data_IF_755304231822
#
_entry.id   IF_755304231822
#
_cell.length_a   1.000
_cell.length_b   1.000
_cell.length_c   1.000
_cell.angle_alpha   90.00
_cell.angle_beta   90.00
_cell.angle_gamma   90.00
#
_symmetry.space_group_name_H-M   'P 1'
#
loop_
_entity.id
_entity.type
_entity.pdbx_description
1 polymer ?
#
# COMPACT_ATOMS: atom_id res chain seq x y z
N UNK A 1 29.18 10.42 10.15
CA UNK A 1 28.11 10.09 9.57
C UNK A 1 27.04 9.57 8.42
N UNK A 2 26.84 8.48 7.63
CA UNK A 2 26.71 8.31 6.35
C UNK A 2 25.00 8.84 5.87
N UNK A 3 25.22 8.55 4.86
CA UNK A 3 23.30 8.76 4.75
C UNK A 3 23.47 8.06 2.97
N UNK A 4 23.26 7.19 2.92
CA UNK A 4 23.33 5.96 1.87
C UNK A 4 22.40 6.23 0.87
N UNK A 5 22.45 6.60 -0.44
CA UNK A 5 21.38 6.18 -1.23
C UNK A 5 21.92 5.66 -2.89
N UNK A 6 21.21 4.70 -2.79
CA UNK A 6 20.97 3.25 -4.30
C UNK A 6 20.16 2.36 -3.86
N UNK A 7 20.48 1.24 -4.49
CA UNK A 7 19.31 -0.38 -4.52
C UNK A 7 19.46 -0.53 -3.20
N UNK A 8 18.57 -0.90 -2.66
CA UNK A 8 19.06 -1.85 -1.14
C UNK A 8 20.02 -2.67 -0.89
N UNK A 9 20.89 -3.66 -2.10
CA UNK A 9 22.29 -3.96 -1.84
C UNK A 9 23.04 -3.25 -1.35
N UNK A 10 22.89 -2.16 -2.05
CA UNK A 10 24.24 -1.21 -1.61
C UNK A 10 23.90 -0.69 -0.42
N UNK A 11 22.90 -0.17 -0.17
CA UNK A 11 22.55 0.46 1.49
C UNK A 11 22.73 -1.22 2.74
N UNK A 12 22.15 -2.08 2.37
CA UNK A 12 22.86 -2.67 2.94
C UNK A 12 24.46 -2.95 3.35
N UNK A 13 25.22 -3.09 2.38
CA UNK A 13 26.80 -3.39 2.21
C UNK A 13 27.45 -2.36 2.80
N UNK A 14 26.66 -1.09 2.47
CA UNK A 14 26.97 0.23 3.60
C UNK A 14 26.91 -0.17 4.89
N UNK A 15 25.52 -0.27 5.57
CA UNK A 15 24.71 -0.59 6.59
C UNK A 15 25.87 -1.12 7.35
N UNK A 16 26.36 -2.65 6.97
CA UNK A 16 26.95 -3.72 7.53
C UNK A 16 28.63 -3.62 7.75
N UNK A 17 29.06 -2.29 6.59
CA UNK A 17 30.72 -2.37 6.80
C UNK A 17 30.94 -1.14 7.46
N UNK A 18 30.19 -0.20 7.34
CA UNK A 18 30.50 1.71 7.87
C UNK A 18 31.04 0.92 9.23
N UNK A 19 31.94 1.94 9.80
CA UNK A 19 32.33 2.38 10.64
C UNK A 19 31.96 3.96 11.60
N UNK A 20 31.11 3.99 11.03
CA UNK A 20 30.08 5.36 11.49
C UNK A 20 29.06 5.07 11.29
N UNK A 21 28.25 5.85 12.38
CA UNK A 21 26.66 6.21 12.41
C UNK A 21 25.71 6.37 10.89
N UNK A 22 25.41 5.09 10.45
CA UNK A 22 24.25 5.20 9.10
C UNK A 22 22.31 5.45 9.18
N UNK A 23 22.35 6.29 8.89
CA UNK A 23 21.04 6.55 8.37
C UNK A 23 20.79 6.39 6.97
N UNK A 24 19.79 5.12 7.21
CA UNK A 24 19.40 4.20 6.13
C UNK A 24 18.22 4.14 5.96
N UNK A 25 17.40 3.96 4.80
CA UNK A 25 16.30 3.80 3.94
C UNK A 25 16.35 2.48 3.36
N UNK A 26 15.97 1.63 3.78
CA UNK A 26 15.86 0.16 2.49
C UNK A 26 14.81 0.29 1.19
N UNK A 27 13.86 0.07 1.61
CA UNK A 27 12.72 -0.46 0.82
C UNK A 27 11.38 0.59 1.36
N UNK A 28 10.66 0.67 0.48
CA UNK A 28 9.48 1.52 0.30
C UNK A 28 8.12 1.07 0.42
N UNK A 29 7.76 -0.26 0.80
CA UNK A 29 6.56 -1.28 0.80
C UNK A 29 5.61 -0.13 1.85
N UNK A 30 4.68 1.04 0.89
CA UNK A 30 4.03 1.83 1.40
C UNK A 30 2.61 1.22 1.02
N UNK A 31 1.29 1.64 2.25
CA UNK A 31 -0.20 1.24 2.28
C UNK A 31 -0.73 2.38 2.10
N UNK A 32 -1.84 2.22 1.22
CA UNK A 32 -3.38 3.10 1.56
C UNK A 32 -4.27 2.22 1.87
N UNK A 33 -4.79 2.62 2.95
CA UNK A 33 -6.48 2.04 3.84
C UNK A 33 -7.12 2.96 3.39
N UNK A 34 -8.07 2.35 2.71
CA UNK A 34 -9.32 2.94 2.31
C UNK A 34 -10.38 2.54 2.87
N UNK A 35 -10.99 3.45 4.38
CA UNK A 35 -12.12 3.20 5.69
C UNK A 35 -13.35 2.89 4.94
N UNK A 36 -14.06 2.88 6.31
CA UNK A 36 -15.44 2.74 5.98
C UNK A 36 -15.94 3.61 7.64
N UNK A 37 -16.23 4.20 7.18
CA UNK A 37 -17.00 5.46 6.22
C UNK A 37 -15.86 6.44 5.47
N UNK A 38 -15.70 6.75 3.78
CA UNK A 38 -14.78 7.26 3.28
C UNK A 38 -15.81 8.22 2.11
N UNK A 39 -15.36 9.06 1.62
CA UNK A 39 -15.71 9.91 0.46
C UNK A 39 -15.26 8.79 -0.56
N UNK A 40 -15.74 8.22 -1.13
CA UNK A 40 -15.54 7.07 -2.62
C UNK A 40 -14.42 8.16 -3.81
N UNK A 41 -15.29 9.16 -4.04
CA UNK A 41 -14.71 10.00 -4.93
C UNK A 41 -13.36 10.35 -4.95
N UNK A 42 -12.84 11.01 -3.77
CA UNK A 42 -11.90 11.51 -3.28
C UNK A 42 -10.65 9.76 -3.19
N UNK A 43 -11.56 9.06 -3.00
CA UNK A 43 -10.50 7.63 -2.57
C UNK A 43 -10.08 7.53 -3.89
N UNK A 44 -10.83 7.15 -4.80
CA UNK A 44 -10.86 6.90 -6.41
C UNK A 44 -9.41 7.49 -6.35
N UNK A 45 -9.76 8.95 -6.47
CA UNK A 45 -8.59 9.96 -6.91
C UNK A 45 -7.27 9.92 -6.32
N UNK A 46 -7.11 9.63 -4.90
CA UNK A 46 -6.28 9.41 -4.03
C UNK A 46 -5.05 8.06 -4.52
N UNK A 47 -6.24 7.02 -4.44
CA UNK A 47 -5.48 5.59 -4.65
C UNK A 47 -4.86 5.51 -5.91
N UNK A 48 -6.02 6.11 -7.26
CA UNK A 48 -4.98 6.27 -8.45
C UNK A 48 -3.75 6.98 -8.78
N UNK A 49 -3.52 8.20 -8.40
CA UNK A 49 -2.33 8.96 -7.74
C UNK A 49 -1.31 8.33 -6.93
N UNK A 50 -1.62 8.10 -5.61
CA UNK A 50 -0.33 7.23 -5.01
C UNK A 50 0.25 5.90 -5.89
N UNK A 51 -0.90 5.35 -6.63
CA UNK A 51 0.55 4.02 -7.14
C UNK A 51 0.90 4.77 -8.69
N UNK A 52 -0.28 5.15 -9.72
CA UNK A 52 0.05 5.64 -10.85
C UNK A 52 0.68 6.95 -11.57
N UNK A 53 1.35 7.61 -10.79
CA UNK A 53 1.51 8.76 -10.63
C UNK A 53 3.12 8.79 -11.34
N UNK A 54 3.90 7.81 -10.66
CA UNK A 54 5.46 7.04 -10.70
C UNK A 54 5.17 5.98 -9.86
N UNK A 55 5.97 5.25 -10.15
CA UNK A 55 6.01 3.65 -9.71
C UNK A 55 7.26 3.40 -9.06
N UNK A 56 8.51 4.35 -9.26
CA UNK A 56 9.50 4.45 -8.52
C UNK A 56 9.86 5.16 -7.23
N UNK A 57 9.45 6.09 -7.13
CA UNK A 57 9.56 6.71 -5.57
C UNK A 57 8.87 5.65 -4.80
N UNK A 58 10.07 5.56 -3.50
CA UNK A 58 9.48 5.06 -2.27
C UNK A 58 8.35 5.32 -1.46
N UNK A 59 7.70 6.16 -1.42
CA UNK A 59 6.39 6.45 -1.29
C UNK A 59 5.26 5.98 -1.94
N UNK A 60 5.33 5.49 -3.43
CA UNK A 60 4.51 5.26 -3.96
C UNK A 60 3.40 4.12 -3.13
N UNK A 61 2.35 4.08 -3.46
CA UNK A 61 1.35 2.79 -2.94
C UNK A 61 2.00 1.35 -3.12
N UNK A 62 1.93 0.37 -2.75
CA UNK A 62 3.13 -0.97 -3.10
C UNK A 62 1.48 -1.68 -2.76
N UNK A 63 0.79 -1.16 -1.20
CA UNK A 63 -0.16 -2.46 -0.92
C UNK A 63 -1.08 -1.63 -1.09
N UNK A 64 -2.54 -2.00 -0.91
CA UNK A 64 -3.90 -1.25 -1.06
C UNK A 64 -4.78 -2.05 -0.37
N UNK A 65 -5.09 -1.58 1.16
CA UNK A 65 -6.25 -2.54 1.82
C UNK A 65 -7.04 -1.51 2.16
N UNK A 66 -8.43 -2.59 1.95
CA UNK A 66 -9.72 -1.57 1.83
C UNK A 66 -10.80 -2.35 2.71
N UNK A 67 -11.48 -1.57 3.18
CA UNK A 67 -12.47 -1.82 4.54
C UNK A 67 -13.67 -3.02 4.12
N UNK A 68 -13.73 -3.97 4.37
CA UNK A 68 -15.45 -4.97 3.69
C UNK A 68 -16.42 -3.83 3.66
N UNK A 69 -16.91 -3.10 4.45
CA UNK A 69 -18.02 -2.45 4.02
C UNK A 69 -18.09 -1.75 2.91
N UNK A 70 -16.86 -1.12 2.62
CA UNK A 70 -16.53 -0.51 1.04
C UNK A 70 -16.39 -1.21 -0.14
N UNK A 71 -15.63 -2.34 0.07
CA UNK A 71 -15.10 -3.37 -0.88
C UNK A 71 -15.88 -3.06 -2.03
N UNK A 72 -16.61 -3.65 -2.03
CA UNK A 72 -17.87 -4.22 -2.95
C UNK A 72 -18.28 -2.50 -3.70
N UNK A 73 -18.73 -1.77 -3.94
CA UNK A 73 -18.39 -0.19 -4.48
C UNK A 73 -17.60 0.28 -4.73
N UNK A 74 -16.17 0.14 -4.17
CA UNK A 74 -14.92 0.65 -3.98
C UNK A 74 -14.10 -0.30 -5.00
N UNK A 75 -13.74 -1.49 -5.09
CA UNK A 75 -12.49 -2.41 -5.76
C UNK A 75 -12.65 -2.64 -6.92
N UNK A 76 -14.23 -2.71 -7.65
CA UNK A 76 -14.43 -2.99 -8.90
C UNK A 76 -14.19 -1.97 -10.04
N UNK A 77 -14.72 -0.79 -9.58
CA UNK A 77 -14.05 0.27 -10.40
C UNK A 77 -12.62 1.05 -10.12
N UNK A 78 -12.02 0.85 -8.73
CA UNK A 78 -10.85 1.26 -8.72
C UNK A 78 -9.88 0.44 -9.48
N UNK A 79 -10.29 -1.14 -9.78
CA UNK A 79 -9.52 -2.38 -10.70
C UNK A 79 -9.34 -2.15 -11.97
N UNK A 80 -10.56 -1.44 -12.32
CA UNK A 80 -10.70 -1.27 -13.83
C UNK A 80 -9.69 0.29 -14.27
N UNK A 81 -10.00 1.42 -13.57
CA UNK A 81 -9.10 2.45 -13.67
C UNK A 81 -7.87 2.41 -13.43
N UNK A 82 -6.78 1.06 -12.52
CA UNK A 82 -5.71 0.91 -12.44
C UNK A 82 -5.07 -0.40 -13.46
N UNK A 83 -6.09 -0.95 -14.01
CA UNK A 83 -6.36 -2.03 -15.29
C UNK A 83 -5.97 -1.16 -16.23
N UNK A 84 -6.86 -0.05 -16.88
CA UNK A 84 -6.35 1.17 -17.69
C UNK A 84 -5.39 1.36 -17.91
N UNK A 85 -4.66 1.63 -16.85
CA UNK A 85 -3.03 2.35 -17.12
C UNK A 85 -1.86 0.92 -17.11
N UNK A 86 -2.27 -0.57 -17.11
CA UNK A 86 -1.30 -1.75 -17.12
C UNK A 86 -0.95 -2.28 -15.96
N UNK A 87 -1.92 -1.84 -14.82
CA UNK A 87 -1.47 -2.31 -13.24
C UNK A 87 -1.34 -3.85 -13.06
N UNK A 88 -1.26 -4.24 -12.46
CA UNK A 88 -1.10 -5.86 -12.34
C UNK A 88 -1.97 -5.70 -10.87
N UNK A 89 -2.65 -6.25 -10.68
CA UNK A 89 -3.52 -6.44 -9.19
C UNK A 89 -2.44 -7.98 -8.48
N UNK A 90 -2.34 -7.87 -7.37
CA UNK A 90 -1.94 -8.71 -6.42
C UNK A 90 -3.14 -9.28 -5.49
N UNK A 91 -4.12 -10.56 -5.69
CA UNK A 91 -5.45 -9.48 -5.40
C UNK A 91 -5.40 -11.05 -4.22
N UNK A 92 -5.88 -10.51 -2.76
CA UNK A 92 -6.23 -11.47 -1.71
C UNK A 92 -7.55 -12.37 -2.08
N UNK A 93 -8.15 -13.31 -1.36
CA UNK A 93 -9.24 -14.35 -1.67
C UNK A 93 -10.62 -13.63 -2.05
N UNK A 94 -10.87 -12.59 -0.99
CA UNK A 94 -12.00 -11.49 -0.60
C UNK A 94 -12.09 -10.74 -2.08
N UNK A 95 -10.86 -9.71 -1.81
CA UNK A 95 -10.63 -9.39 -3.52
C UNK A 95 -10.82 -10.03 -4.60
N UNK A 96 -10.18 -11.15 -4.98
CA UNK A 96 -10.86 -12.09 -6.26
C UNK A 96 -12.29 -11.92 -6.41
N UNK A 97 -12.69 -12.72 -5.37
CA UNK A 97 -14.07 -13.06 -5.44
C UNK A 97 -14.88 -11.62 -6.05
N UNK A 98 -14.51 -10.56 -5.28
CA UNK A 98 -15.10 -9.05 -6.09
C UNK A 98 -14.89 -9.15 -7.50
N UNK A 99 -13.80 -9.15 -7.54
CA UNK A 99 -13.00 -8.66 -9.22
C UNK A 99 -13.13 -9.82 -10.11
N UNK A 100 -13.96 -11.22 -9.87
CA UNK A 100 -14.03 -12.20 -10.62
C UNK A 100 -15.37 -11.53 -11.52
N UNK A 101 -14.92 -11.89 -12.91
CA UNK A 101 -15.56 -12.11 -14.08
C UNK A 101 -15.67 -10.45 -14.73
N UNK A 102 -14.85 -9.30 -14.22
CA UNK A 102 -14.94 -8.25 -14.43
C UNK A 102 -13.87 -8.69 -15.88
N UNK A 103 -14.05 -7.71 -17.03
CA UNK A 103 -13.00 -7.88 -18.38
C UNK A 103 -12.26 -7.21 -18.46
N UNK A 104 -10.43 -7.48 -19.12
CA UNK A 104 -9.57 -6.65 -18.62
C UNK A 104 -8.84 -6.01 -17.78
N UNK A 105 -9.00 -7.06 -16.56
CA UNK A 105 -8.39 -6.98 -15.72
C UNK A 105 -7.09 -8.01 -15.56
N UNK A 106 -5.77 -7.52 -15.23
CA UNK A 106 -4.62 -8.41 -15.03
C UNK A 106 -5.17 -8.40 -13.13
N UNK A 107 -5.39 -9.52 -12.99
CA UNK A 107 -5.41 -10.23 -11.40
C UNK A 107 -5.04 -11.29 -11.37
N UNK A 108 -4.12 -11.67 -10.66
CA UNK A 108 -3.61 -13.03 -9.61
C UNK A 108 -3.65 -13.18 -8.57
N UNK A 109 -4.03 -14.31 -7.55
CA UNK A 109 -3.70 -14.73 -6.39
C UNK A 109 -2.53 -14.17 -5.81
N UNK A 110 -3.11 -13.04 -4.59
CA UNK A 110 -1.54 -12.75 -3.82
C UNK A 110 -0.62 -14.22 -2.98
N UNK A 111 0.06 -13.90 -2.89
CA UNK A 111 1.00 -15.08 -2.03
C UNK A 111 1.29 -13.96 -0.52
N UNK A 112 1.92 -14.61 0.65
CA UNK A 112 2.62 -14.12 1.64
C UNK A 112 3.99 -13.05 1.72
N UNK A 113 4.52 -13.48 0.26
CA UNK A 113 5.13 -12.59 -0.19
C UNK A 113 4.75 -11.02 -0.65
N UNK A 114 3.83 -10.95 -1.34
CA UNK A 114 3.66 -10.34 -2.08
C UNK A 114 3.04 -9.01 -1.25
N UNK A 115 2.66 -9.17 0.19
CA UNK A 115 2.52 -8.20 1.59
C UNK A 115 3.68 -7.27 1.84
N UNK A 116 4.91 -7.81 1.66
CA UNK A 116 6.22 -7.32 2.07
C UNK A 116 7.01 -7.09 0.86
N UNK A 117 6.54 -6.77 -0.36
CA UNK A 117 7.28 -6.56 -1.60
C UNK A 117 6.92 -5.32 -1.67
N UNK A 118 8.40 -4.56 -2.22
CA UNK A 118 8.23 -3.23 -2.62
C UNK A 118 8.06 -3.65 -4.18
N UNK A 119 7.54 -3.29 -5.16
CA UNK A 119 7.62 -3.89 -6.22
C UNK A 119 8.15 -2.59 -7.28
N UNK A 120 8.28 -1.19 -7.19
CA UNK A 120 8.64 -0.37 -8.11
C UNK A 120 8.33 -0.67 -9.79
N UNK A 121 7.05 -0.91 -9.67
CA UNK A 121 6.28 -1.32 -11.19
C UNK A 121 4.51 -1.17 -11.52
N UNK A 122 4.48 -1.51 -11.81
CA UNK A 122 3.01 -1.23 -12.34
C UNK A 122 2.34 -2.71 -11.94
N UNK A 123 2.34 -3.04 -10.51
CA UNK A 123 2.20 -3.79 -9.92
C UNK A 123 1.50 -3.44 -8.22
N UNK A 124 0.17 -3.85 -7.91
CA UNK A 124 -0.36 -3.32 -6.56
C UNK A 124 -1.23 -4.68 -5.91
N UNK A 125 -0.53 -4.91 -4.59
CA UNK A 125 -1.28 -5.51 -3.51
C UNK A 125 -2.30 -5.17 -3.36
N UNK A 126 -3.46 -6.10 -2.75
CA UNK A 126 -5.05 -5.74 -2.69
C UNK A 126 -5.84 -6.41 -1.66
N UNK A 127 -6.01 -5.74 -0.15
CA UNK A 127 -6.53 -6.83 0.39
C UNK A 127 -7.74 -6.45 1.06
N UNK A 128 -8.91 -7.26 1.44
CA UNK A 128 -9.91 -6.76 2.07
C UNK A 128 -10.02 -6.89 3.49
N UNK A 129 -9.73 -6.21 4.32
CA UNK A 129 -9.61 -6.19 5.80
C UNK A 129 -10.83 -5.98 6.35
N UNK A 130 -10.85 -6.59 8.05
CA UNK A 130 -12.53 -6.16 8.61
C UNK A 130 -13.29 -4.79 9.13
N UNK A 131 -11.53 -3.88 8.94
CA UNK A 131 -11.69 -2.53 9.72
C UNK A 131 -10.80 -2.37 9.61
N UNK A 132 -10.27 -1.01 10.78
CA UNK A 132 -9.25 -0.36 10.87
C UNK A 132 -8.40 -1.47 12.28
N UNK A 133 -9.05 -1.77 12.86
CA UNK A 133 -7.99 -3.18 13.64
C UNK A 133 -7.77 -3.60 12.94
N UNK A 134 -8.06 -4.81 12.07
CA UNK A 134 -6.99 -5.29 10.84
C UNK A 134 -6.58 -4.65 10.01
N UNK A 135 -6.44 -3.60 9.45
CA UNK A 135 -5.61 -2.76 8.56
C UNK A 135 -4.56 -2.01 9.28
N UNK A 136 -4.66 -1.63 11.07
CA UNK A 136 -3.26 -1.19 11.64
C UNK A 136 -2.17 -2.08 11.80
N UNK A 137 -2.91 -3.08 11.97
CA UNK A 137 -2.44 -5.13 12.41
C UNK A 137 -1.26 -5.22 10.96
N UNK A 138 -1.90 -5.46 10.13
CA UNK A 138 -1.61 -5.33 8.75
C UNK A 138 -0.69 -4.70 8.22
N UNK A 139 -0.58 -3.11 8.30
CA UNK A 139 0.23 -2.46 7.95
C UNK A 139 1.64 -2.61 8.96
N UNK A 140 1.44 -2.77 10.75
CA UNK A 140 2.30 -2.44 11.52
C UNK A 140 3.15 -4.07 11.12
N UNK A 141 2.77 -5.23 10.80
CA UNK A 141 3.47 -6.14 10.27
C UNK A 141 4.27 -6.22 8.97
N UNK A 142 3.61 -6.04 8.27
CA UNK A 142 4.03 -6.31 6.39
C UNK A 142 4.88 -4.92 6.37
N UNK A 143 4.44 -3.24 6.53
CA UNK A 143 5.06 -2.12 6.12
C UNK A 143 6.24 -2.00 6.45
N UNK A 144 7.16 -1.25 5.25
CA UNK A 144 8.46 -0.84 5.47
C UNK A 144 8.65 0.30 6.38
N UNK A 145 7.66 0.80 7.20
CA UNK A 145 7.91 1.89 8.15
C UNK A 145 8.16 2.98 7.32
N UNK A 146 7.46 3.22 6.16
CA UNK A 146 8.35 4.61 5.29
C UNK A 146 7.46 5.15 5.60
N UNK A 147 5.97 5.21 4.72
CA UNK A 147 4.94 6.09 4.60
C UNK A 147 3.91 5.39 4.52
N UNK A 148 2.84 5.73 4.99
CA UNK A 148 1.46 4.86 5.13
C UNK A 148 0.06 5.86 5.01
N UNK A 149 -0.75 5.65 4.55
CA UNK A 149 -2.20 6.53 4.44
C UNK A 149 -3.71 5.92 4.89
N UNK A 150 -4.53 6.89 5.48
CA UNK A 150 -5.83 6.52 5.90
C UNK A 150 -6.60 7.30 4.74
N UNK A 151 -7.54 6.53 3.99
CA UNK A 151 -8.76 7.82 3.14
C UNK A 151 -9.82 7.20 4.10
N UNK A 152 -10.04 8.38 4.99
CA UNK A 152 -11.55 7.89 5.82
C UNK A 152 -11.83 9.28 6.16
N UNK A 153 -13.19 9.22 6.44
CA UNK A 153 -14.47 10.70 7.10
C UNK A 153 -14.61 10.47 8.63
N UNK A 154 -13.59 9.71 8.92
CA UNK A 154 -14.23 9.59 10.50
C UNK A 154 -12.71 10.03 11.29
N UNK A 155 -13.11 11.44 12.08
CA UNK A 155 -12.03 11.61 12.90
C UNK A 155 -11.43 10.61 13.81
N UNK A 156 -12.29 10.07 14.22
CA UNK A 156 -11.90 9.25 15.18
C UNK A 156 -10.65 8.15 14.52
N UNK A 157 -11.21 7.30 13.53
CA UNK A 157 -10.36 6.74 12.88
C UNK A 157 -8.88 7.19 12.22
N UNK A 158 -9.19 8.21 11.58
CA UNK A 158 -7.87 9.10 11.43
C UNK A 158 -7.27 9.21 12.76
N UNK A 159 -7.30 9.80 13.92
CA UNK A 159 -6.66 9.97 14.91
C UNK A 159 -6.16 8.65 15.38
N UNK A 160 -6.91 7.76 15.12
CA UNK A 160 -6.49 6.05 15.77
C UNK A 160 -5.21 5.61 15.00
N UNK A 161 -5.54 5.87 13.49
CA UNK A 161 -4.43 5.50 12.51
C UNK A 161 -2.97 5.97 12.82
N UNK A 162 -3.32 7.54 13.06
CA UNK A 162 -1.96 8.34 13.19
C UNK A 162 -1.18 8.46 14.29
N UNK A 163 -1.40 7.70 14.97
CA UNK A 163 -1.25 7.49 16.43
C UNK A 163 -0.59 5.53 16.13
N UNK A 164 -1.51 4.69 15.44
CA UNK A 164 -1.39 3.70 15.79
C UNK A 164 -0.56 2.94 14.43
N UNK A 165 -0.24 3.43 13.79
CA UNK A 165 0.75 3.42 12.80
C UNK A 165 2.21 3.53 13.13
N UNK A 166 3.00 2.62 13.00
CA UNK A 166 4.14 2.73 13.17
C UNK A 166 5.28 2.94 11.95
N UNK A 167 5.21 3.99 11.14
CA UNK A 167 5.80 4.63 10.11
C UNK A 167 6.41 6.33 10.55
N UNK A 168 7.43 6.19 9.58
CA UNK A 168 8.35 7.37 9.58
C UNK A 168 7.04 8.56 9.01
N UNK A 169 6.61 8.27 8.65
CA UNK A 169 5.14 9.30 7.92
C UNK A 169 4.24 9.17 7.33
N UNK A 170 2.75 9.32 8.64
CA UNK A 170 1.85 8.70 8.07
C UNK A 170 0.58 9.76 8.33
N UNK A 171 -0.29 9.60 7.34
CA UNK A 171 -1.09 10.67 6.91
C UNK A 171 -2.43 10.07 7.01
#
# INVERSE_FOLDING_TARGET
>A
MIIPRGGKGLIERISTQAKVPVIKHLDGNCHTYVDDPVDLQLAFKVTDNAKTQKYSPCNATESLLVARGVAASFLPRMAQMLAAKGVELRACPDSLALLKGIQGLNVVPATEQDWYEEYLAPILSVKVVAGLDEAIAHINHYSSHHTDAILTTDHVHAQRFLREVDSASVM
#
